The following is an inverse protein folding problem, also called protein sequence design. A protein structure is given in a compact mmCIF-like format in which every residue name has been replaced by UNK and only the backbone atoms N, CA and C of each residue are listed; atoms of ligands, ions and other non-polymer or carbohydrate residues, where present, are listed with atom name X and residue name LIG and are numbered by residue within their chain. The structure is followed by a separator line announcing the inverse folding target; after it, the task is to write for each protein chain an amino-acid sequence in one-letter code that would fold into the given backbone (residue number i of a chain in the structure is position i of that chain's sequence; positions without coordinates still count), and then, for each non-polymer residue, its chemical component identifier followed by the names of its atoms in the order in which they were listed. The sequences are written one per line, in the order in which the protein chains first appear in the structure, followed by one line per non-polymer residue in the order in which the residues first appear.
data_IF_636492224474
#
_entry.id   IF_636492224474
#
_cell.length_a   1.000
_cell.length_b   1.000
_cell.length_c   1.000
_cell.angle_alpha   90.00
_cell.angle_beta   90.00
_cell.angle_gamma   90.00
#
_symmetry.space_group_name_H-M   'P 1'
#
loop_
_entity.id
_entity.type
_entity.pdbx_description
1 polymer ?
#
# COMPACT_ATOMS: atom_id res chain seq x y z
N UNK A 1 -15.64 27.28 -16.91
CA UNK A 1 -15.89 25.83 -16.91
C UNK A 1 -14.64 25.65 -16.69
N UNK A 2 -14.95 24.56 -15.07
CA UNK A 2 -14.12 24.18 -14.14
C UNK A 2 -15.21 23.22 -14.70
N UNK A 3 -13.78 21.70 -14.63
CA UNK A 3 -14.18 20.52 -14.73
C UNK A 3 -14.04 20.07 -13.46
N UNK A 4 -15.41 19.37 -12.57
CA UNK A 4 -15.14 19.09 -11.11
C UNK A 4 -15.07 17.38 -11.63
N UNK A 5 -13.46 17.13 -10.74
CA UNK A 5 -12.88 15.46 -10.86
C UNK A 5 -13.46 14.55 -9.65
N UNK A 6 -14.27 13.96 -9.85
CA UNK A 6 -14.97 12.77 -8.47
C UNK A 6 -13.40 12.35 -8.12
N UNK A 7 -13.28 12.30 -7.36
CA UNK A 7 -12.30 11.48 -6.49
C UNK A 7 -12.92 9.81 -5.71
N UNK A 8 -12.73 9.54 -6.20
CA UNK A 8 -13.31 7.78 -5.82
C UNK A 8 -12.54 7.20 -4.69
N UNK A 9 -12.44 7.06 -3.54
CA UNK A 9 -11.38 6.77 -2.29
C UNK A 9 -12.38 5.46 -2.54
N UNK A 10 -11.32 4.38 -2.92
CA UNK A 10 -11.53 2.97 -2.13
C UNK A 10 -11.05 2.83 -0.60
N UNK A 11 -12.08 3.75 -0.18
CA UNK A 11 -11.70 3.41 1.68
C UNK A 11 -12.10 2.33 2.21
N UNK A 12 -11.57 1.26 2.76
CA UNK A 12 -12.30 -0.10 3.42
C UNK A 12 -11.89 0.46 4.95
N UNK A 13 -13.29 1.39 5.49
CA UNK A 13 -12.97 1.57 6.55
C UNK A 13 -14.10 0.81 7.52
N UNK A 14 -13.54 0.77 8.73
CA UNK A 14 -14.32 0.36 9.80
C UNK A 14 -14.21 1.26 11.25
N UNK A 15 -15.61 1.24 11.28
CA UNK A 15 -15.84 2.66 12.44
C UNK A 15 -16.90 1.73 13.23
N UNK A 16 -16.48 1.14 14.36
CA UNK A 16 -16.87 0.42 15.45
C UNK A 16 -18.04 1.28 16.57
N UNK A 17 -19.06 1.16 16.58
CA UNK A 17 -20.12 1.62 17.39
C UNK A 17 -20.42 0.22 18.43
N UNK A 18 -20.15 0.49 19.97
CA UNK A 18 -20.87 -0.91 20.44
C UNK A 18 -21.89 -0.56 20.82
N UNK A 19 -23.17 -1.32 20.73
CA UNK A 19 -24.55 -1.62 21.42
C UNK A 19 -24.44 -3.23 21.47
N UNK A 20 -24.40 -3.20 23.01
CA UNK A 20 -24.98 -4.66 23.53
C UNK A 20 -26.55 -5.07 23.49
N UNK A 21 -26.54 -5.80 23.62
CA UNK A 21 -27.57 -6.57 24.13
C UNK A 21 -28.04 -7.92 23.42
N UNK A 22 -28.01 -9.11 24.37
CA UNK A 22 -28.87 -9.32 25.19
C UNK A 22 -30.20 -9.63 24.86
N UNK A 23 -30.32 -11.28 24.59
CA UNK A 23 -31.72 -12.30 25.23
C UNK A 23 -33.05 -12.15 24.23
N UNK A 24 -33.52 -13.33 24.38
CA UNK A 24 -34.56 -13.88 24.21
C UNK A 24 -35.57 -13.93 23.00
N UNK A 25 -36.50 -14.72 22.58
CA UNK A 25 -37.74 -15.44 21.70
C UNK A 25 -38.83 -15.17 23.05
N UNK A 26 -39.90 -15.40 22.44
CA UNK A 26 -40.57 -15.71 21.36
C UNK A 26 -41.79 -14.82 20.63
N UNK A 27 -42.30 -15.71 19.78
CA UNK A 27 -43.77 -15.85 19.19
C UNK A 27 -44.34 -15.38 17.73
N UNK A 28 -44.84 -16.16 17.09
CA UNK A 28 -45.63 -16.38 16.15
C UNK A 28 -47.00 -15.17 16.11
N UNK A 29 -47.00 -14.68 14.91
CA UNK A 29 -48.97 -14.80 14.06
C UNK A 29 -48.34 -13.74 12.67
N UNK A 30 -49.23 -14.68 11.99
CA UNK A 30 -49.12 -14.71 10.85
C UNK A 30 -50.56 -13.18 10.16
N UNK A 31 -49.95 -12.29 10.00
CA UNK A 31 -51.33 -11.55 9.48
C UNK A 31 -50.31 -11.00 8.00
N UNK A 32 -51.71 -10.76 7.01
CA UNK A 32 -51.73 -10.52 5.72
C UNK A 32 -51.75 -9.03 5.65
N UNK A 33 -50.66 -8.77 4.99
CA UNK A 33 -51.55 -7.03 4.91
C UNK A 33 -50.90 -6.97 3.44
N UNK A 34 -51.74 -6.28 2.04
CA UNK A 34 -51.38 -5.59 0.45
C UNK A 34 -51.16 -4.25 0.77
N UNK A 35 -50.15 -3.94 0.43
CA UNK A 35 -50.45 -2.59 -0.23
C UNK A 35 -49.39 -1.75 -0.33
N UNK A 36 -49.34 -1.07 -1.80
CA UNK A 36 -48.59 -0.11 -2.17
C UNK A 36 -46.79 -0.29 -2.67
N UNK A 37 -47.02 0.16 -3.90
CA UNK A 37 -45.13 0.55 -4.51
C UNK A 37 -44.55 2.02 -4.01
N UNK A 38 -43.78 1.88 -3.48
CA UNK A 38 -43.12 2.83 -3.02
C UNK A 38 -41.88 2.59 -3.93
N UNK A 39 -41.43 3.56 -5.84
CA UNK A 39 -40.26 3.68 -5.99
C UNK A 39 -39.12 4.37 -4.83
N UNK A 40 -38.18 3.35 -4.72
CA UNK A 40 -36.76 3.52 -3.94
C UNK A 40 -35.66 3.91 -4.67
N UNK A 41 -35.39 4.56 -5.07
CA UNK A 41 -34.16 5.13 -5.51
C UNK A 41 -33.17 4.74 -4.46
N UNK A 42 -32.13 3.59 -5.03
CA UNK A 42 -31.02 2.93 -4.16
C UNK A 42 -30.24 3.78 -3.88
N UNK A 43 -30.20 4.36 -2.45
CA UNK A 43 -29.31 5.10 -1.56
C UNK A 43 -27.52 4.15 -1.86
N UNK A 44 -26.80 4.97 -2.84
CA UNK A 44 -25.21 4.41 -2.54
C UNK A 44 -24.78 4.62 -1.37
N UNK A 45 -25.15 5.28 -0.49
CA UNK A 45 -24.28 5.64 0.89
C UNK A 45 -24.69 4.30 1.90
N UNK A 46 -25.67 3.50 1.69
CA UNK A 46 -26.04 2.58 3.00
C UNK A 46 -25.31 0.83 2.73
N UNK A 47 -24.58 0.97 1.43
CA UNK A 47 -24.14 -0.49 1.09
C UNK A 47 -22.80 -0.25 1.52
N UNK A 48 -21.84 0.70 1.78
CA UNK A 48 -20.40 0.57 2.46
C UNK A 48 -20.79 0.63 3.92
N UNK A 49 -21.36 1.25 4.40
CA UNK A 49 -21.30 0.86 6.02
C UNK A 49 -22.14 -0.48 6.32
N UNK A 50 -22.50 -1.22 5.52
CA UNK A 50 -23.05 -2.60 5.93
C UNK A 50 -22.31 -3.50 5.78
N UNK A 51 -21.28 -3.59 4.73
CA UNK A 51 -20.24 -4.19 4.14
C UNK A 51 -19.00 -4.43 5.40
N UNK A 52 -18.39 -3.12 5.63
CA UNK A 52 -17.64 -3.14 7.23
C UNK A 52 -17.72 -3.89 7.72
N UNK A 53 -19.54 -3.56 8.38
CA UNK A 53 -19.78 -4.18 9.96
C UNK A 53 -19.67 -5.72 9.81
N UNK A 54 -19.76 -6.27 8.67
CA UNK A 54 -19.94 -7.84 8.17
C UNK A 54 -18.53 -8.41 8.08
N UNK A 55 -17.97 -7.86 7.73
CA UNK A 55 -16.95 -8.33 7.03
C UNK A 55 -15.98 -8.03 8.31
N UNK A 56 -15.60 -7.19 9.27
CA UNK A 56 -15.47 -7.35 10.74
C UNK A 56 -16.16 -8.59 11.40
N UNK A 57 -17.23 -8.89 11.34
CA UNK A 57 -17.53 -9.94 12.20
C UNK A 57 -17.67 -11.14 11.88
N UNK A 58 -16.84 -11.57 10.58
CA UNK A 58 -16.69 -12.81 9.85
C UNK A 58 -15.00 -12.73 10.10
N UNK A 59 -14.47 -11.68 10.00
CA UNK A 59 -12.93 -12.03 10.52
C UNK A 59 -12.74 -12.32 12.09
N UNK A 60 -13.20 -11.79 12.84
CA UNK A 60 -13.49 -12.46 14.17
C UNK A 60 -13.42 -13.93 14.06
N UNK A 61 -14.35 -14.78 13.30
CA UNK A 61 -14.29 -15.76 13.67
C UNK A 61 -12.65 -16.90 12.95
N UNK A 62 -11.61 -15.95 12.19
CA UNK A 62 -10.87 -16.88 12.14
C UNK A 62 -9.66 -16.45 12.76
N UNK A 63 -8.52 -16.60 12.78
CA UNK A 63 -7.47 -15.94 13.21
C UNK A 63 -6.80 -15.31 12.69
N UNK A 64 -6.47 -16.13 11.38
CA UNK A 64 -5.59 -15.26 10.90
C UNK A 64 -6.06 -15.17 8.91
N UNK A 65 -6.04 -14.26 8.07
CA UNK A 65 -6.33 -14.32 6.75
C UNK A 65 -5.43 -13.70 6.10
N UNK A 66 -5.06 -14.84 4.90
CA UNK A 66 -4.25 -14.43 3.46
C UNK A 66 -4.83 -14.12 2.48
N UNK A 67 -4.52 -13.41 1.99
CA UNK A 67 -4.86 -12.90 0.58
C UNK A 67 -3.32 -13.50 -0.24
N UNK A 68 -3.76 -13.88 -1.17
CA UNK A 68 -2.60 -14.89 -2.00
C UNK A 68 -3.22 -14.06 -3.65
N UNK A 69 -2.12 -13.58 -4.40
CA UNK A 69 -2.40 -13.05 -5.76
C UNK A 69 -0.80 -13.69 -6.63
N UNK A 70 -1.55 -14.96 -7.32
CA UNK A 70 -0.54 -15.55 -8.07
C UNK A 70 -0.95 -14.97 -9.40
N UNK A 71 0.48 -14.00 -10.37
CA UNK A 71 0.14 -13.33 -11.24
C UNK A 71 1.06 -14.04 -12.85
N UNK A 72 0.14 -14.05 -13.56
CA UNK A 72 0.04 -14.88 -14.88
C UNK A 72 1.28 -14.06 -16.12
N UNK A 73 2.02 -14.53 -16.74
CA UNK A 73 2.39 -13.86 -18.16
C UNK A 73 1.20 -13.19 -19.19
N UNK A 74 0.54 -13.69 -19.05
CA UNK A 74 -0.60 -12.89 -19.86
C UNK A 74 -1.35 -11.60 -19.07
N UNK A 75 -0.87 -11.70 -17.75
CA UNK A 75 -1.22 -10.21 -17.51
C UNK A 75 -2.65 -10.74 -16.20
N UNK A 76 -3.29 -11.99 -16.43
CA UNK A 76 -4.60 -12.41 -15.62
C UNK A 76 -4.07 -12.59 -13.93
N UNK A 77 -4.60 -12.77 -13.12
CA UNK A 77 -4.28 -13.51 -12.25
C UNK A 77 -5.37 -14.19 -11.36
N UNK A 78 -4.84 -15.16 -10.30
CA UNK A 78 -5.63 -16.01 -9.15
C UNK A 78 -5.38 -15.31 -8.02
N UNK A 79 -6.68 -15.04 -7.82
CA UNK A 79 -6.76 -14.17 -6.19
C UNK A 79 -7.44 -15.70 -5.29
N UNK A 80 -6.59 -15.63 -4.37
CA UNK A 80 -6.88 -16.79 -3.37
C UNK A 80 -7.24 -16.21 -1.50
N UNK A 81 -8.42 -16.17 -1.14
CA UNK A 81 -8.68 -15.81 -0.22
C UNK A 81 -8.44 -17.13 1.02
N UNK A 82 -7.55 -16.93 2.14
CA UNK A 82 -7.31 -18.40 2.85
C UNK A 82 -7.71 -17.46 4.33
N UNK A 83 -9.06 -18.10 4.87
CA UNK A 83 -8.99 -17.83 6.18
C UNK A 83 -8.49 -19.17 7.58
N UNK A 84 -7.64 -19.13 8.40
CA UNK A 84 -7.73 -19.81 9.23
C UNK A 84 -7.95 -19.83 10.73
N UNK A 85 -8.84 -20.82 11.27
CA UNK A 85 -9.02 -21.02 12.68
C UNK A 85 -8.10 -21.92 13.29
N UNK A 86 -7.89 -21.98 14.33
CA UNK A 86 -7.33 -22.72 15.22
C UNK A 86 -8.52 -23.15 16.35
N UNK A 87 -8.12 -24.59 16.01
CA UNK A 87 -9.33 -25.60 16.82
C UNK A 87 -8.44 -26.01 17.61
N UNK A 88 -9.54 -26.26 18.91
CA UNK A 88 -9.18 -26.68 20.29
C UNK A 88 -9.54 -28.11 19.77
N UNK A 89 -8.67 -28.93 20.23
CA UNK A 89 -8.35 -30.60 20.23
C UNK A 89 -8.27 -31.39 22.18
N UNK A 90 -8.61 -30.10 22.79
CA UNK A 90 -8.90 -30.86 24.16
C UNK A 90 -9.85 -31.84 24.45
N UNK A 91 -10.09 -32.85 25.18
CA UNK A 91 -10.30 -34.64 25.08
C UNK A 91 -11.97 -34.17 25.28
N UNK A 92 -12.42 -32.78 25.82
CA UNK A 92 -13.94 -32.52 26.35
C UNK A 92 -14.49 -31.15 24.89
N UNK A 93 -13.81 -31.02 23.85
CA UNK A 93 -14.01 -30.37 22.62
C UNK A 93 -14.68 -30.85 21.81
N UNK A 94 -15.58 -30.51 21.18
CA UNK A 94 -16.33 -31.07 19.85
C UNK A 94 -16.03 -30.60 18.38
N UNK A 95 -15.05 -29.26 18.30
CA UNK A 95 -14.70 -28.37 17.74
C UNK A 95 -14.34 -28.35 16.45
N UNK A 96 -13.42 -30.06 16.30
CA UNK A 96 -12.60 -30.34 15.11
C UNK A 96 -14.17 -31.23 14.29
N UNK A 97 -14.90 -32.09 15.06
CA UNK A 97 -16.46 -32.33 14.40
C UNK A 97 -17.12 -31.26 14.03
N UNK A 98 -17.34 -30.45 14.82
CA UNK A 98 -18.68 -29.38 14.23
C UNK A 98 -17.77 -28.35 13.10
N UNK A 99 -16.41 -28.45 13.15
CA UNK A 99 -15.71 -27.46 11.80
C UNK A 99 -15.71 -28.37 10.11
N UNK A 100 -15.87 -30.10 10.93
CA UNK A 100 -15.80 -30.78 9.66
C UNK A 100 -17.39 -31.36 9.37
N UNK A 101 -18.27 -31.01 9.96
CA UNK A 101 -19.38 -30.55 9.32
C UNK A 101 -19.73 -29.18 8.87
N UNK A 102 -19.28 -28.37 9.35
CA UNK A 102 -19.31 -26.82 8.34
C UNK A 102 -18.43 -26.76 7.26
N UNK A 103 -17.30 -27.39 7.10
CA UNK A 103 -16.26 -27.19 5.76
C UNK A 103 -17.55 -28.46 4.76
N UNK A 104 -17.93 -29.65 5.21
CA UNK A 104 -19.08 -30.42 4.34
C UNK A 104 -19.66 -29.30 3.92
N UNK A 105 -20.50 -28.66 4.29
CA UNK A 105 -21.67 -27.90 4.31
C UNK A 105 -21.01 -26.75 3.33
N UNK A 106 -20.31 -25.99 3.53
CA UNK A 106 -19.51 -25.37 2.70
C UNK A 106 -19.02 -25.68 1.23
N UNK A 107 -18.59 -26.80 1.20
CA UNK A 107 -18.16 -27.48 -0.23
C UNK A 107 -19.85 -27.44 -0.99
N UNK A 108 -20.40 -28.27 -0.72
CA UNK A 108 -22.13 -28.52 -1.07
C UNK A 108 -22.81 -26.93 -1.49
N UNK A 109 -22.53 -26.37 -0.36
CA UNK A 109 -23.72 -25.96 -0.27
C UNK A 109 -23.39 -23.81 -0.67
N UNK A 110 -23.66 -22.91 -1.64
CA UNK A 110 -23.67 -21.88 -1.69
C UNK A 110 -24.27 -20.93 0.13
N UNK A 111 -23.32 -20.78 0.42
CA UNK A 111 -23.80 -20.05 1.58
C UNK A 111 -23.11 -18.92 1.40
N UNK A 112 -23.93 -18.03 2.47
CA UNK A 112 -23.77 -16.27 2.02
C UNK A 112 -22.48 -15.86 2.30
N UNK A 113 -21.16 -16.80 3.05
CA UNK A 113 -19.91 -16.31 3.07
C UNK A 113 -19.47 -16.34 1.79
N UNK A 114 -20.21 -17.27 0.51
CA UNK A 114 -19.28 -17.16 -0.70
C UNK A 114 -19.94 -16.23 -2.11
N UNK A 115 -21.54 -15.85 -1.60
CA UNK A 115 -22.44 -15.15 -2.49
C UNK A 115 -21.49 -13.64 -2.42
N UNK A 116 -21.12 -13.67 -1.10
CA UNK A 116 -20.74 -11.75 -0.87
C UNK A 116 -19.08 -12.09 -1.35
N UNK A 117 -18.61 -13.20 -1.22
CA UNK A 117 -17.10 -13.07 -1.77
C UNK A 117 -17.30 -12.99 -3.47
N UNK A 118 -18.14 -13.22 -3.71
CA UNK A 118 -18.63 -13.72 -5.50
C UNK A 118 -18.59 -12.14 -5.60
N UNK A 119 -19.72 -11.20 -5.08
CA UNK A 119 -20.22 -9.88 -5.29
C UNK A 119 -19.27 -9.33 -5.16
N UNK A 120 -17.94 -9.69 -4.23
CA UNK A 120 -17.04 -8.46 -3.68
C UNK A 120 -16.08 -8.86 -4.32
N UNK A 121 -15.87 -9.73 -4.95
CA UNK A 121 -14.83 -9.49 -6.23
C UNK A 121 -14.90 -8.60 -7.73
N UNK A 122 -16.37 -9.04 -7.93
CA UNK A 122 -17.23 -8.19 -8.97
C UNK A 122 -17.02 -7.25 -8.80
N UNK A 123 -17.58 -6.36 -7.77
CA UNK A 123 -17.42 -5.35 -7.42
C UNK A 123 -16.22 -4.30 -7.30
N UNK A 124 -15.11 -5.33 -6.89
CA UNK A 124 -13.53 -5.01 -7.12
C UNK A 124 -12.80 -5.11 -8.35
N UNK A 125 -13.47 -5.79 -9.39
CA UNK A 125 -12.98 -5.96 -10.92
C UNK A 125 -13.32 -5.12 -11.52
N UNK A 126 -14.56 -4.75 -11.34
CA UNK A 126 -15.25 -3.33 -11.70
C UNK A 126 -14.92 -1.69 -11.44
N UNK A 127 -14.58 -1.76 -10.65
CA UNK A 127 -13.75 -0.52 -9.82
C UNK A 127 -12.38 -0.49 -10.35
N UNK A 128 -11.41 -1.38 -10.68
CA UNK A 128 -10.09 -1.69 -11.23
C UNK A 128 -10.54 -1.62 -12.88
N UNK A 129 -11.58 -1.80 -13.39
CA UNK A 129 -11.77 -1.10 -14.79
C UNK A 129 -11.65 0.06 -15.13
N UNK A 130 -12.47 0.64 -14.51
CA UNK A 130 -12.79 2.21 -13.86
C UNK A 130 -11.95 3.20 -13.85
N UNK A 131 -10.66 2.94 -13.18
CA UNK A 131 -9.51 3.48 -12.63
C UNK A 131 -8.55 3.17 -13.91
N UNK A 132 -7.94 2.12 -14.68
CA UNK A 132 -7.39 1.34 -15.30
C UNK A 132 -7.86 2.12 -16.90
N UNK A 133 -9.00 2.19 -17.02
CA UNK A 133 -9.85 2.11 -18.56
C UNK A 133 -9.20 0.93 -19.39
N UNK A 134 -9.17 -0.31 -18.27
CA UNK A 134 -9.34 -1.86 -19.37
C UNK A 134 -10.21 -2.31 -18.65
N UNK A 135 -10.74 -3.20 -19.75
CA UNK A 135 -11.58 -4.41 -19.18
C UNK A 135 -11.40 -5.83 -18.62
N UNK A 136 -11.74 -6.02 -17.66
CA UNK A 136 -11.26 -6.46 -16.29
C UNK A 136 -12.75 -7.30 -16.04
N UNK A 137 -12.57 -8.75 -15.37
CA UNK A 137 -13.89 -9.67 -15.04
C UNK A 137 -13.37 -10.46 -13.86
N UNK A 138 -14.12 -10.65 -13.22
CA UNK A 138 -14.22 -12.14 -11.94
C UNK A 138 -14.65 -13.09 -12.51
N UNK A 139 -13.92 -13.99 -12.95
CA UNK A 139 -14.26 -15.38 -13.02
C UNK A 139 -13.82 -16.61 -12.61
N UNK A 140 -14.37 -18.02 -12.67
CA UNK A 140 -13.31 -19.10 -12.37
C UNK A 140 -13.50 -18.70 -10.37
N UNK A 141 -14.56 -18.98 -10.58
CA UNK A 141 -14.78 -19.06 -8.93
C UNK A 141 -14.52 -20.31 -8.33
N UNK A 142 -14.06 -20.49 -7.37
CA UNK A 142 -13.80 -21.52 -6.31
C UNK A 142 -14.12 -21.79 -4.93
N UNK A 143 -14.15 -22.91 -4.36
CA UNK A 143 -14.19 -22.98 -2.90
C UNK A 143 -14.19 -23.62 -2.78
N UNK A 144 -13.21 -24.02 -1.09
CA UNK A 144 -12.97 -25.18 -0.24
C UNK A 144 -12.79 -25.04 0.98
N UNK A 145 -12.89 -26.11 2.04
CA UNK A 145 -12.77 -26.01 3.26
C UNK A 145 -12.37 -27.46 3.77
N UNK A 146 -11.53 -26.82 4.76
CA UNK A 146 -10.63 -28.19 5.68
C UNK A 146 -10.26 -28.09 6.61
N UNK A 147 -9.71 -28.92 7.01
CA UNK A 147 -8.82 -29.02 8.57
C UNK A 147 -7.38 -29.68 8.03
N UNK A 148 -6.39 -28.48 8.42
CA UNK A 148 -5.15 -29.07 8.14
C UNK A 148 -4.37 -29.74 9.61
N UNK A 149 -3.86 -30.76 9.78
CA UNK A 149 -4.03 -31.95 10.84
C UNK A 149 -2.27 -31.63 10.54
N UNK A 150 -1.83 -30.67 11.21
CA UNK A 150 -0.51 -30.66 11.68
C UNK A 150 -0.03 -30.11 12.71
N UNK A 151 0.87 -30.49 13.84
CA UNK A 151 0.22 -30.62 15.43
C UNK A 151 -0.53 -29.87 16.10
N UNK A 152 -0.90 -28.65 15.46
CA UNK A 152 -2.05 -28.21 16.02
C UNK A 152 -2.91 -27.87 15.03
N UNK A 153 -4.23 -28.78 15.14
CA UNK A 153 -5.34 -28.60 14.04
C UNK A 153 -5.81 -27.12 13.76
N UNK A 154 -5.61 -26.78 12.36
CA UNK A 154 -6.25 -25.74 11.62
C UNK A 154 -7.44 -25.83 11.19
N UNK A 155 -8.10 -25.05 11.22
CA UNK A 155 -9.53 -25.19 9.91
C UNK A 155 -9.24 -24.08 8.90
N UNK A 156 -9.33 -24.10 7.60
CA UNK A 156 -9.39 -23.14 7.16
C UNK A 156 -10.18 -23.13 5.87
N UNK A 157 -10.59 -22.03 5.34
CA UNK A 157 -11.44 -21.36 4.27
C UNK A 157 -10.98 -20.80 3.44
N UNK A 158 -11.01 -21.73 2.28
CA UNK A 158 -10.25 -20.64 0.84
C UNK A 158 -11.04 -20.59 -0.25
N UNK A 159 -11.16 -18.91 -0.60
CA UNK A 159 -11.79 -19.21 -1.53
C UNK A 159 -11.10 -18.23 -2.94
N UNK A 160 -11.41 -18.54 -4.40
CA UNK A 160 -10.58 -17.80 -5.19
C UNK A 160 -11.43 -17.97 -6.10
N UNK A 161 -11.47 -16.85 -7.00
CA UNK A 161 -11.35 -16.75 -8.33
C UNK A 161 -10.53 -16.01 -9.51
N UNK A 162 -10.53 -16.04 -10.54
CA UNK A 162 -9.47 -15.34 -11.77
C UNK A 162 -9.56 -14.24 -12.08
N UNK A 163 -8.73 -13.01 -11.89
CA UNK A 163 -9.23 -11.77 -12.53
C UNK A 163 -8.32 -11.28 -13.58
N UNK A 164 -9.42 -11.08 -14.80
CA UNK A 164 -8.73 -11.06 -15.98
C UNK A 164 -8.37 -9.63 -16.29
N UNK A 165 -6.89 -9.44 -17.43
CA UNK A 165 -6.33 -8.40 -17.66
C UNK A 165 -5.92 -7.44 -16.07
N UNK A 166 -5.56 -8.08 -14.83
CA UNK A 166 -5.37 -7.47 -13.38
C UNK A 166 -4.14 -6.62 -13.67
N UNK A 167 -3.09 -6.90 -14.41
CA UNK A 167 -1.24 -6.17 -14.52
C UNK A 167 -1.34 -5.84 -16.09
N UNK A 168 -0.47 -4.91 -15.92
CA UNK A 168 -0.11 -4.77 -17.24
C UNK A 168 0.90 -5.44 -17.43
N UNK A 169 0.71 -5.65 -19.45
CA UNK A 169 2.19 -6.69 -20.15
C UNK A 169 2.81 -5.63 -20.78
N UNK A 170 4.19 -5.43 -20.83
CA UNK A 170 4.70 -5.04 -22.00
C UNK A 170 4.87 -5.53 -22.72
N UNK A 171 5.74 -4.94 -23.89
CA UNK A 171 6.08 -5.50 -25.03
C UNK A 171 7.40 -6.76 -24.93
N UNK A 172 8.02 -6.14 -24.02
CA UNK A 172 9.57 -7.31 -23.77
C UNK A 172 8.76 -7.97 -22.84
N UNK A 173 7.75 -8.37 -22.51
CA UNK A 173 7.14 -10.02 -21.56
C UNK A 173 7.01 -9.62 -20.20
N UNK A 174 7.48 -8.36 -19.79
CA UNK A 174 7.66 -7.82 -18.63
C UNK A 174 6.04 -7.62 -17.70
N UNK A 175 5.55 -8.03 -16.93
CA UNK A 175 4.54 -7.78 -16.07
C UNK A 175 4.42 -7.25 -14.92
N UNK A 176 3.95 -5.67 -14.64
CA UNK A 176 3.62 -5.24 -13.98
C UNK A 176 1.96 -5.27 -13.19
N UNK A 177 2.37 -5.03 -12.06
CA UNK A 177 1.42 -5.12 -10.79
C UNK A 177 1.21 -4.03 -9.98
N UNK A 178 0.12 -2.96 -9.93
CA UNK A 178 0.05 -1.97 -9.12
C UNK A 178 -1.38 -0.42 -9.38
N UNK A 179 -1.37 -0.64 -10.54
CA UNK A 179 -1.94 0.30 -10.94
C UNK A 179 -3.83 0.17 -10.43
N UNK A 180 -4.10 -1.13 -10.36
CA UNK A 180 -5.31 -1.57 -9.64
C UNK A 180 -5.71 -1.27 -8.39
N UNK A 181 -4.21 -0.72 -7.63
CA UNK A 181 -4.60 -0.69 -6.62
C UNK A 181 -4.12 0.91 -6.66
N UNK A 182 -4.74 1.87 -6.86
CA UNK A 182 -4.78 3.54 -6.89
C UNK A 182 -6.45 3.45 -6.25
N UNK A 183 -6.26 4.41 -5.09
CA UNK A 183 -7.31 4.43 -3.57
C UNK A 183 -6.15 3.60 -2.88
N UNK A 184 -5.21 3.07 -2.90
CA UNK A 184 -4.68 2.63 -1.55
C UNK A 184 -5.14 0.66 -1.62
N UNK A 185 -4.32 0.45 -1.06
CA UNK A 185 -4.85 -1.24 -0.05
C UNK A 185 -4.26 -0.72 1.82
N UNK A 186 -5.42 -1.92 2.53
CA UNK A 186 -4.99 -1.43 3.65
C UNK A 186 -5.38 -3.15 3.92
N UNK A 187 -4.22 -3.73 4.65
CA UNK A 187 -4.22 -4.97 5.22
C UNK A 187 -3.99 -4.44 6.74
N UNK A 188 -5.06 -5.57 7.79
CA UNK A 188 -5.38 -5.99 8.74
C UNK A 188 -4.23 -6.43 9.82
N UNK A 189 -4.47 -6.03 11.17
CA UNK A 189 -3.42 -6.63 11.59
C UNK A 189 -2.59 -8.53 11.59
N UNK A 190 -4.17 -9.39 11.86
CA UNK A 190 -4.27 -10.77 11.61
C UNK A 190 -4.17 -10.79 10.11
N UNK A 191 -3.77 -9.97 8.72
CA UNK A 191 -3.55 -10.37 7.60
C UNK A 191 -2.29 -10.37 6.73
N UNK A 192 -2.07 -11.28 5.98
CA UNK A 192 -1.10 -10.71 4.84
C UNK A 192 -1.47 -10.59 3.74
N UNK A 193 -0.84 -10.27 2.94
CA UNK A 193 -0.73 -9.79 1.60
C UNK A 193 0.53 -10.58 1.04
N UNK A 194 0.28 -11.49 0.05
CA UNK A 194 1.08 -12.67 -0.57
C UNK A 194 1.22 -12.64 -2.21
N UNK A 195 2.00 -11.93 -3.19
CA UNK A 195 1.91 -12.29 -4.65
C UNK A 195 3.24 -13.06 -4.83
N UNK A 196 2.65 -14.08 -5.58
CA UNK A 196 3.39 -15.01 -6.65
C UNK A 196 3.37 -14.78 -8.05
N UNK A 197 4.78 -14.88 -8.88
CA UNK A 197 4.75 -15.06 -10.08
C UNK A 197 3.97 -16.37 -10.18
N UNK A 198 3.61 -16.44 -11.23
CA UNK A 198 3.01 -17.38 -12.18
C UNK A 198 4.22 -18.30 -12.72
N UNK A 199 3.98 -19.59 -13.18
CA UNK A 199 5.11 -20.31 -14.08
C UNK A 199 5.71 -19.86 -15.31
N UNK A 200 7.09 -19.96 -15.47
CA UNK A 200 8.24 -18.44 -16.01
C UNK A 200 8.06 -17.68 -15.62
N UNK A 201 7.91 -17.22 -14.84
CA UNK A 201 8.34 -15.43 -14.27
C UNK A 201 8.96 -15.58 -13.39
N UNK A 202 9.63 -14.41 -12.79
CA UNK A 202 10.47 -14.03 -12.07
C UNK A 202 10.28 -12.50 -11.09
N UNK A 203 10.44 -12.42 -10.02
CA UNK A 203 10.41 -10.99 -9.36
C UNK A 203 11.65 -10.40 -10.24
N UNK A 204 11.35 -9.32 -10.83
CA UNK A 204 12.69 -8.00 -11.22
C UNK A 204 12.85 -7.20 -9.72
N UNK A 205 11.47 -6.36 -9.46
CA UNK A 205 10.90 -5.47 -8.25
C UNK A 205 9.51 -5.79 -7.70
N UNK A 206 9.66 -5.50 -6.11
CA UNK A 206 8.31 -5.55 -5.39
C UNK A 206 8.84 -4.40 -4.31
N UNK A 207 7.86 -3.31 -4.36
CA UNK A 207 7.57 -1.94 -4.07
C UNK A 207 6.24 -1.55 -2.71
N UNK A 208 6.11 -1.93 -1.71
CA UNK A 208 7.91 -1.73 -1.12
C UNK A 208 8.14 -2.86 -0.45
N UNK A 209 9.48 -3.22 0.12
CA UNK A 209 9.93 -4.47 0.09
C UNK A 209 9.09 -5.34 1.29
N UNK A 210 8.83 -6.17 0.75
CA UNK A 210 8.20 -7.42 1.39
C UNK A 210 9.20 -8.64 2.05
N UNK A 211 8.58 -9.35 2.63
CA UNK A 211 9.72 -10.56 3.15
C UNK A 211 9.45 -11.29 2.03
N UNK A 212 10.22 -12.28 1.87
CA UNK A 212 10.83 -13.55 1.01
C UNK A 212 11.37 -14.66 1.34
N UNK A 213 11.65 -15.42 1.12
CA UNK A 213 12.63 -16.50 0.94
C UNK A 213 13.46 -16.88 -0.26
N UNK A 214 14.47 -16.79 0.10
CA UNK A 214 15.65 -16.94 -1.05
C UNK A 214 16.91 -16.29 -0.58
N UNK A 215 18.12 -16.10 -1.49
CA UNK A 215 19.36 -14.90 -1.55
C UNK A 215 18.96 -14.22 -2.55
N UNK A 216 18.16 -14.02 -3.55
CA UNK A 216 17.45 -13.21 -4.34
C UNK A 216 16.26 -12.55 -4.16
N UNK A 217 15.60 -11.71 -4.54
CA UNK A 217 14.19 -11.10 -5.16
C UNK A 217 14.33 -12.47 -6.18
N UNK A 218 14.88 -12.14 -7.08
CA UNK A 218 14.49 -13.31 -8.67
C UNK A 218 14.44 -14.40 -8.09
N UNK A 219 14.73 -15.45 -6.85
CA UNK A 219 14.90 -16.31 -6.75
C UNK A 219 13.84 -16.82 -5.68
N UNK A 220 12.86 -15.69 -5.52
CA UNK A 220 12.19 -15.70 -4.87
C UNK A 220 10.80 -16.39 -5.00
N UNK A 221 10.39 -17.16 -4.15
CA UNK A 221 8.92 -17.87 -4.80
C UNK A 221 7.51 -17.52 -4.70
N UNK A 222 7.96 -15.89 -3.67
CA UNK A 222 6.70 -15.28 -3.37
C UNK A 222 7.07 -14.06 -2.48
N UNK A 223 6.29 -12.97 -2.59
CA UNK A 223 6.44 -11.86 -1.59
C UNK A 223 5.32 -11.47 -0.65
N UNK A 224 5.67 -11.37 0.67
CA UNK A 224 4.75 -11.58 1.34
C UNK A 224 5.23 -10.07 2.60
N UNK A 225 3.47 -9.40 2.90
CA UNK A 225 3.94 -8.34 3.63
C UNK A 225 2.77 -8.74 4.87
N UNK A 226 3.22 -8.77 5.86
CA UNK A 226 2.40 -9.50 7.42
C UNK A 226 2.07 -8.11 8.03
N UNK A 227 0.74 -8.25 8.44
CA UNK A 227 0.31 -7.50 9.48
C UNK A 227 -0.37 -5.77 9.36
N UNK A 228 -0.69 -5.41 10.10
CA UNK A 228 -1.71 -4.15 9.97
C UNK A 228 -0.94 -2.56 8.83
N UNK A 229 -0.41 -2.83 7.69
CA UNK A 229 -0.49 -1.46 7.29
C UNK A 229 -1.34 -0.87 6.21
N UNK A 230 -1.22 0.24 5.87
CA UNK A 230 -1.56 0.95 4.45
C UNK A 230 -0.62 1.21 3.36
N UNK A 231 -1.13 0.66 2.44
CA UNK A 231 -0.45 1.20 1.23
C UNK A 231 -0.64 2.05 0.57
N UNK A 232 -0.09 3.00 -0.24
CA UNK A 232 -0.70 4.32 -0.65
C UNK A 232 -0.93 3.50 -2.03
N UNK A 233 -1.12 4.43 -2.80
CA UNK A 233 -1.53 4.79 -4.34
C UNK A 233 -0.66 4.04 -5.38
N UNK A 234 -1.53 2.90 -6.03
CA UNK A 234 -0.50 2.04 -7.28
C UNK A 234 0.45 1.13 -6.43
N UNK A 235 0.54 1.51 -4.91
CA UNK A 235 1.19 -0.18 -4.11
C UNK A 235 0.43 -1.28 -3.51
N UNK A 236 0.38 -2.64 -2.92
CA UNK A 236 1.63 -2.51 -3.50
C UNK A 236 2.29 -2.81 -4.98
N UNK A 237 3.34 -2.57 -5.71
CA UNK A 237 4.08 -2.61 -7.09
C UNK A 237 5.16 -3.59 -7.60
N UNK A 238 4.70 -4.37 -8.13
CA UNK A 238 5.49 -5.54 -8.29
C UNK A 238 5.97 -5.62 -9.88
N UNK A 239 6.52 -5.95 -10.49
CA UNK A 239 7.29 -6.04 -11.64
C UNK A 239 8.17 -7.71 -11.89
N UNK A 240 7.71 -8.23 -12.43
CA UNK A 240 7.88 -9.68 -12.78
C UNK A 240 8.45 -9.67 -14.54
N UNK A 241 9.46 -10.72 -14.74
CA UNK A 241 9.97 -10.92 -15.97
C UNK A 241 10.07 -12.09 -15.93
N UNK A 242 9.97 -12.82 -17.09
CA UNK A 242 10.24 -13.92 -18.02
C UNK A 242 11.54 -14.50 -17.15
N UNK A 243 11.66 -16.10 -17.15
CA UNK A 243 12.71 -16.81 -16.24
C UNK A 243 13.68 -16.69 -17.58
N UNK A 244 15.09 -15.95 -17.36
CA UNK A 244 16.21 -15.87 -18.27
C UNK A 244 15.88 -14.70 -19.33
N UNK A 245 15.33 -13.68 -19.18
CA UNK A 245 15.21 -12.38 -19.69
C UNK A 245 16.42 -11.41 -19.00
N UNK A 246 17.23 -12.32 -18.65
CA UNK A 246 18.57 -11.36 -18.72
C UNK A 246 19.21 -10.33 -19.76
N UNK A 247 18.94 -9.27 -19.12
CA UNK A 247 19.41 -7.89 -20.67
C UNK A 247 20.40 -8.31 -21.15
N UNK A 248 20.55 -8.92 -22.45
CA UNK A 248 21.73 -8.61 -23.43
C UNK A 248 21.78 -7.19 -23.72
N UNK A 249 22.06 -6.37 -22.83
CA UNK A 249 23.01 -4.98 -23.20
C UNK A 249 23.93 -4.76 -22.02
N UNK A 250 24.71 -4.76 -21.96
CA UNK A 250 26.18 -4.09 -21.02
C UNK A 250 27.01 -4.29 -22.33
N UNK A 251 26.62 -2.75 -23.20
CA UNK A 251 27.76 -2.35 -24.14
C UNK A 251 29.53 -2.38 -23.98
N UNK A 252 30.11 -2.75 -24.78
CA UNK A 252 32.01 -2.58 -24.49
C UNK A 252 32.13 -1.31 -23.63
N UNK A 253 32.99 -1.35 -22.65
CA UNK A 253 33.90 -0.16 -23.06
C UNK A 253 34.87 -0.55 -21.60
N UNK A 254 35.84 -0.84 -22.06
CA UNK A 254 37.66 -1.00 -21.67
C UNK A 254 38.05 -2.12 -20.48
N UNK A 255 37.99 -3.29 -20.92
CA UNK A 255 39.75 -4.07 -20.91
C UNK A 255 39.40 -5.75 -21.06
N UNK A 256 39.34 -5.59 -22.87
CA UNK A 256 39.31 -6.88 -23.35
C UNK A 256 40.58 -7.72 -23.40
N UNK A 257 40.79 -8.91 -22.24
CA UNK A 257 41.38 -9.64 -21.93
C UNK A 257 41.76 -10.32 -23.45
N UNK A 258 42.93 -10.88 -24.04
CA UNK A 258 43.29 -10.98 -25.17
C UNK A 258 42.40 -12.99 -25.59
N UNK A 259 41.23 -12.98 -25.07
CA UNK A 259 41.06 -14.78 -25.53
C UNK A 259 40.02 -14.91 -26.17
N UNK A 260 39.39 -14.02 -26.85
CA UNK A 260 37.72 -14.30 -28.06
C UNK A 260 38.07 -13.84 -29.07
N UNK A 261 38.80 -14.29 -30.02
CA UNK A 261 39.29 -13.88 -31.41
C UNK A 261 39.30 -15.06 -31.82
N UNK A 262 38.39 -16.31 -31.81
CA UNK A 262 38.63 -17.29 -32.56
C UNK A 262 37.20 -18.33 -32.61
N UNK A 263 36.44 -17.40 -32.74
CA UNK A 263 34.41 -18.25 -33.52
C UNK A 263 33.89 -16.70 -34.11
N UNK A 264 33.60 -17.12 -35.38
CA UNK A 264 33.75 -18.32 -36.28
C UNK A 264 32.97 -17.19 -37.23
N UNK A 265 33.60 -17.26 -38.81
CA UNK A 265 33.23 -17.52 -40.43
C UNK A 265 32.47 -16.44 -40.69
N UNK A 266 32.98 -15.40 -41.20
CA UNK A 266 32.13 -14.38 -42.25
C UNK A 266 32.79 -13.32 -42.91
N UNK A 267 34.21 -12.81 -41.76
CA UNK A 267 34.25 -11.55 -42.35
C UNK A 267 35.90 -11.47 -43.26
N UNK A 268 36.25 -12.59 -44.11
CA UNK A 268 37.16 -12.45 -45.02
C UNK A 268 37.23 -12.24 -46.08
N UNK A 269 36.41 -11.67 -46.76
CA UNK A 269 36.29 -11.24 -47.82
C UNK A 269 36.23 -10.06 -47.93
N UNK A 270 36.21 -8.98 -46.81
CA UNK A 270 36.06 -7.35 -47.01
C UNK A 270 37.23 -7.04 -46.53
N UNK A 271 38.38 -7.32 -46.11
CA UNK A 271 39.35 -6.68 -45.97
C UNK A 271 41.11 -6.97 -46.78
N UNK A 272 40.87 -7.41 -47.47
CA UNK A 272 41.83 -7.46 -48.91
C UNK A 272 41.73 -6.64 -49.95
N UNK A 273 40.75 -5.89 -50.42
CA UNK A 273 40.53 -4.63 -51.28
C UNK A 273 41.37 -2.89 -50.57
N UNK A 274 41.18 -2.85 -49.17
CA UNK A 274 40.97 -1.66 -48.43
C UNK A 274 42.59 -1.80 -48.57
N UNK A 275 43.78 -2.61 -48.25
CA UNK A 275 45.01 -2.57 -47.83
C UNK A 275 45.59 -2.02 -48.52
N UNK A 276 45.08 -2.45 -50.09
CA UNK A 276 46.24 -2.27 -51.41
C UNK A 276 45.82 -0.71 -52.23
N UNK A 277 44.86 0.19 -51.66
CA UNK A 277 44.70 1.34 -52.00
C UNK A 277 45.32 2.61 -51.23
N UNK A 278 46.13 1.91 -49.86
CA UNK A 278 46.64 3.54 -49.11
C UNK A 278 47.90 3.57 -49.21
N UNK A 279 48.58 2.22 -49.85
CA UNK A 279 50.50 2.00 -49.67
C UNK A 279 50.71 3.48 -51.08
N UNK A 280 50.06 3.80 -52.19
CA UNK A 280 50.50 4.39 -53.29
C UNK A 280 50.20 5.57 -53.25
N UNK A 281 49.91 6.78 -52.56
CA UNK A 281 49.11 7.80 -52.55
C UNK A 281 50.52 8.92 -51.80
N UNK A 282 51.20 8.41 -51.06
CA UNK A 282 52.24 9.10 -50.27
C UNK A 282 53.83 9.49 -50.62
N UNK A 283 53.46 9.26 -51.94
CA UNK A 283 55.06 8.92 -53.09
C UNK A 283 54.92 10.30 -54.22
N UNK A 284 54.00 10.98 -54.33
CA UNK A 284 53.90 12.06 -55.32
C UNK A 284 53.33 12.99 -55.20
N UNK A 285 53.48 13.81 -54.09
CA UNK A 285 53.04 15.36 -53.64
C UNK A 285 53.67 15.67 -52.88
N UNK A 286 54.84 16.30 -52.77
CA UNK A 286 55.13 16.90 -52.50
C UNK A 286 57.08 17.57 -52.70
N UNK A 287 57.03 18.01 -53.87
CA UNK A 287 58.45 18.50 -54.15
C UNK A 287 58.09 20.02 -54.64
N UNK A 288 58.68 20.78 -54.41
CA UNK A 288 59.30 22.38 -54.19
C UNK A 288 58.07 23.64 -53.96
N UNK A 289 58.54 24.29 -53.55
CA UNK A 289 58.26 25.65 -53.59
C UNK A 289 57.47 26.54 -52.13
N UNK A 290 58.07 26.88 -51.12
CA UNK A 290 58.54 28.00 -50.60
C UNK A 290 57.68 29.37 -51.21
N UNK A 291 57.27 29.99 -50.30
CA UNK A 291 57.11 31.63 -50.20
C UNK A 291 57.37 32.26 -48.72
N UNK A 292 57.44 33.09 -48.54
CA UNK A 292 57.83 33.87 -46.89
C UNK A 292 57.38 35.40 -46.71
N UNK A 293 56.84 35.49 -45.84
CA UNK A 293 56.53 36.93 -45.09
C UNK A 293 56.19 36.61 -43.90
N UNK A 294 55.45 37.40 -43.12
CA UNK A 294 57.09 38.24 -41.92
C UNK A 294 55.80 38.88 -40.96
N UNK A 295 56.56 39.03 -39.85
CA UNK A 295 55.63 39.19 -38.20
C UNK A 295 55.02 40.54 -38.36
N UNK A 296 54.78 41.16 -36.83
CA UNK A 296 53.97 40.67 -35.57
C UNK A 296 53.05 41.88 -35.68
N UNK A 297 51.87 41.90 -34.36
CA UNK A 297 51.71 42.94 -33.87
C UNK A 297 50.36 43.37 -33.00
N UNK A 298 50.73 43.35 -31.92
CA UNK A 298 49.75 44.23 -30.47
C UNK A 298 47.78 44.40 -30.62
N UNK A 299 47.60 43.35 -29.63
CA UNK A 299 46.26 44.40 -28.92
C UNK A 299 46.24 45.23 -28.53
N UNK A 300 45.12 46.31 -28.56
CA UNK A 300 44.06 46.22 -26.78
C UNK A 300 43.03 46.31 -27.32
N UNK A 301 42.38 45.87 -26.32
CA UNK A 301 40.59 46.55 -25.99
C UNK A 301 41.18 47.71 -25.31
N UNK A 302 40.03 48.75 -25.03
CA UNK A 302 38.57 48.96 -24.62
C UNK A 302 37.87 49.49 -25.09
N UNK A 303 36.56 49.25 -24.98
CA UNK A 303 35.52 50.37 -24.34
C UNK A 303 34.45 50.70 -24.90
N UNK A 304 33.18 51.16 -24.25
CA UNK A 304 32.03 51.78 -24.32
C UNK A 304 31.18 51.28 -25.50
N UNK A 305 29.27 51.17 -24.57
CA UNK A 305 28.33 51.57 -24.64
C UNK A 305 27.52 51.27 -24.06
N UNK A 306 26.83 51.07 -22.52
CA UNK A 306 26.42 52.36 -21.78
C UNK A 306 24.69 51.61 -21.95
N UNK A 307 23.80 51.53 -20.77
CA UNK A 307 22.81 51.99 -20.23
C UNK A 307 22.56 51.58 -18.65
N UNK A 308 22.78 52.14 -17.33
CA UNK A 308 22.01 53.32 -16.69
C UNK A 308 21.82 52.68 -15.42
N UNK A 309 22.01 52.27 -14.15
CA UNK A 309 21.30 52.84 -13.42
C UNK A 309 20.41 53.69 -12.90
N UNK A 310 19.80 54.01 -11.92
CA UNK A 310 19.60 53.10 -10.23
C UNK A 310 18.52 52.46 -9.51
N UNK A 311 18.80 52.17 -8.47
CA UNK A 311 17.99 52.09 -6.83
C UNK A 311 16.85 51.63 -6.96
N UNK A 312 16.04 51.38 -6.32
CA UNK A 312 16.19 51.27 -4.58
C UNK A 312 15.12 50.98 -3.70
N UNK A 313 15.17 50.39 -2.10
CA UNK A 313 14.70 50.41 -1.30
C UNK A 313 14.10 48.52 -1.31
N UNK A 314 14.03 47.65 -0.49
CA UNK A 314 14.15 47.53 0.49
C UNK A 314 13.31 48.43 1.05
N UNK A 315 11.83 47.69 0.91
CA UNK A 315 10.85 47.83 2.59
C UNK A 315 10.20 46.18 3.01
N UNK A 316 10.59 46.48 4.05
CA UNK A 316 10.30 45.23 5.44
C UNK A 316 8.84 45.77 5.50
N UNK A 317 7.59 45.27 5.11
CA UNK A 317 6.14 45.19 5.56
C UNK A 317 6.08 43.99 6.18
N UNK A 318 6.16 43.11 7.57
CA UNK A 318 5.17 44.14 8.63
C UNK A 318 3.65 44.03 8.24
N UNK A 319 3.35 42.47 8.24
CA UNK A 319 1.98 42.00 8.45
C UNK A 319 1.87 42.01 10.27
N UNK A 320 0.97 43.05 10.23
CA UNK A 320 0.05 43.42 11.70
C UNK A 320 -0.40 42.32 12.39
N UNK A 321 -0.02 41.94 13.53
CA UNK A 321 -0.65 41.01 14.42
C UNK A 321 -2.32 40.88 14.64
N UNK A 322 -2.57 40.25 14.20
CA UNK A 322 -4.41 39.98 14.60
C UNK A 322 -4.39 40.30 16.31
N UNK A 323 -4.76 41.19 16.73
CA UNK A 323 -5.11 41.99 17.98
C UNK A 323 -6.10 40.90 18.82
N UNK A 324 -5.54 40.42 19.57
CA UNK A 324 -6.01 39.47 21.10
C UNK A 324 -7.32 40.57 21.00
N UNK A 325 -8.53 39.67 21.26
CA UNK A 325 -9.66 40.06 22.29
C UNK A 325 -9.38 39.34 23.32
N UNK A 326 -9.42 39.86 24.71
CA UNK A 326 -9.12 39.89 25.77
C UNK A 326 -9.99 38.74 26.83
N UNK A 327 -9.85 37.52 26.01
CA UNK A 327 -10.40 35.89 26.50
C UNK A 327 -9.40 35.32 27.29
N UNK A 328 -9.29 35.62 28.12
CA UNK A 328 -8.68 34.78 29.80
C UNK A 328 -7.37 33.86 28.97
N UNK A 329 -6.78 34.31 30.13
CA UNK A 329 -5.70 33.83 29.94
C UNK A 329 -5.88 32.27 30.49
N UNK A 330 -5.58 31.24 29.75
CA UNK A 330 -5.59 30.10 29.72
C UNK A 330 -4.51 29.86 29.16
N UNK A 331 -3.79 29.16 30.05
CA UNK A 331 -2.40 28.89 29.41
C UNK A 331 -2.56 27.28 28.70
N UNK A 332 -2.06 26.90 27.58
CA UNK A 332 -2.00 25.63 27.02
C UNK A 332 -2.21 24.60 28.01
N UNK A 333 -1.51 24.40 29.10
CA UNK A 333 -2.02 23.39 30.33
C UNK A 333 -3.62 23.64 30.61
N UNK A 334 -3.71 24.92 30.93
CA UNK A 334 -4.95 24.70 31.27
C UNK A 334 -6.17 24.68 30.43
N UNK A 335 -6.27 25.06 29.01
CA UNK A 335 -6.94 24.48 27.78
C UNK A 335 -7.25 23.02 27.93
N UNK A 336 -5.98 22.24 28.65
CA UNK A 336 -5.84 20.56 28.25
C UNK A 336 -6.43 20.06 29.26
N UNK A 337 -6.40 20.79 30.25
CA UNK A 337 -7.25 20.32 31.92
C UNK A 337 -8.48 20.72 31.73
N UNK A 338 -9.20 21.45 30.93
CA UNK A 338 -10.17 21.70 30.75
C UNK A 338 -11.22 20.51 29.77
N UNK A 339 -10.22 20.51 28.46
CA UNK A 339 -10.91 19.97 27.93
C UNK A 339 -11.26 18.03 28.04
N UNK A 340 -9.66 17.72 28.85
CA UNK A 340 -9.67 16.19 29.79
C UNK A 340 -10.94 16.26 30.81
N UNK A 341 -10.78 17.16 31.73
CA UNK A 341 -12.08 17.49 32.53
C UNK A 341 -13.86 17.32 31.83
N UNK A 342 -13.85 18.21 30.44
CA UNK A 342 -15.24 18.00 29.99
C UNK A 342 -15.63 16.99 29.29
N UNK A 343 -14.27 15.82 29.08
CA UNK A 343 -14.75 14.55 28.84
C UNK A 343 -14.53 13.61 29.81
N UNK A 344 -15.06 13.69 30.90
CA UNK A 344 -15.39 13.09 32.24
C UNK A 344 -13.80 12.73 32.71
N UNK A 345 -12.92 13.54 32.68
CA UNK A 345 -11.51 13.63 33.81
C UNK A 345 -10.64 12.56 33.18
N UNK A 346 -10.92 11.74 31.83
CA UNK A 346 -9.96 11.01 31.05
C UNK A 346 -10.18 11.62 29.43
N UNK A 347 -8.64 11.45 28.71
CA UNK A 347 -9.24 11.38 27.00
C UNK A 347 -8.05 10.85 26.73
N UNK A 348 -8.30 10.06 25.47
CA UNK A 348 -7.35 9.76 24.79
C UNK A 348 -5.90 11.10 23.73
N UNK A 349 -4.49 10.56 24.11
CA UNK A 349 -3.63 12.00 23.44
C UNK A 349 -4.57 12.13 21.88
N UNK A 350 -4.89 11.60 21.35
CA UNK A 350 -5.12 11.33 19.61
C UNK A 350 -6.38 12.26 19.90
N UNK A 351 -7.62 11.95 20.91
CA UNK A 351 -8.69 13.14 20.59
C UNK A 351 -8.15 14.56 21.31
N UNK A 352 -7.16 14.69 21.84
CA UNK A 352 -6.45 15.65 22.42
C UNK A 352 -5.86 16.86 21.61
N UNK A 353 -5.28 15.53 20.42
CA UNK A 353 -4.76 16.72 18.95
C UNK A 353 -5.92 17.01 18.01
N UNK A 354 -7.01 16.46 18.51
CA UNK A 354 -8.29 16.64 17.33
C UNK A 354 -9.33 17.79 17.83
N UNK A 355 -9.13 18.27 19.07
CA UNK A 355 -10.01 19.02 19.93
C UNK A 355 -9.04 20.24 19.70
N UNK A 356 -7.86 20.36 19.93
CA UNK A 356 -6.91 21.35 20.04
C UNK A 356 -6.59 22.04 18.68
N UNK A 357 -6.31 21.49 17.61
CA UNK A 357 -6.12 21.45 16.62
C UNK A 357 -4.14 21.70 16.40
N UNK A 358 -3.54 21.28 17.74
CA UNK A 358 -2.39 21.23 17.71
C UNK A 358 -1.28 20.27 17.03
N UNK A 359 0.00 20.05 17.26
CA UNK A 359 0.61 19.48 16.20
C UNK A 359 1.16 18.06 17.56
N UNK A 360 0.88 17.24 16.72
CA UNK A 360 1.22 15.90 17.83
C UNK A 360 2.19 16.06 18.49
N UNK A 361 3.44 16.60 17.91
CA UNK A 361 5.01 17.12 18.62
C UNK A 361 4.69 18.11 19.98
N UNK A 362 3.85 19.12 19.75
CA UNK A 362 3.59 19.74 20.98
C UNK A 362 2.55 19.26 21.96
N UNK A 363 1.52 18.64 21.38
CA UNK A 363 0.78 18.02 22.59
C UNK A 363 1.54 16.53 23.27
N UNK A 364 2.51 16.34 22.38
CA UNK A 364 2.98 15.36 23.61
C UNK A 364 4.59 16.06 24.05
N UNK A 365 4.67 17.45 23.20
CA UNK A 365 5.70 17.75 24.67
C UNK A 365 4.93 18.53 25.78
N UNK A 366 3.90 19.13 25.76
CA UNK A 366 2.99 19.15 26.97
C UNK A 366 2.95 18.17 27.66
N UNK A 367 2.15 17.39 27.01
CA UNK A 367 1.39 15.99 27.96
C UNK A 367 2.42 15.63 28.91
N UNK A 368 3.98 16.14 28.29
CA UNK A 368 5.59 15.26 29.25
C UNK A 368 5.53 16.17 30.06
N UNK A 369 5.16 17.20 30.30
CA UNK A 369 5.60 18.53 31.14
C UNK A 369 4.78 18.31 32.46
N UNK A 370 3.40 18.08 31.78
CA UNK A 370 1.90 18.16 32.63
C UNK A 370 2.28 17.31 33.58
N UNK A 371 3.04 15.50 33.05
CA UNK A 371 3.31 14.53 33.38
C UNK A 371 3.82 14.66 34.98
N UNK A 372 5.45 15.44 34.48
CA UNK A 372 6.61 15.65 35.45
C UNK A 372 6.01 16.28 36.54
N UNK A 373 4.73 17.74 35.90
CA UNK A 373 4.55 18.52 37.09
C UNK A 373 3.12 17.46 38.03
N UNK A 374 2.95 16.36 37.89
CA UNK A 374 2.18 15.53 38.42
C UNK A 374 0.76 15.81 38.30
N UNK A 375 0.08 16.93 37.18
CA UNK A 375 -1.02 17.39 36.99
C UNK A 375 -2.14 16.08 35.93
N UNK A 376 -1.40 15.45 35.20
CA UNK A 376 -1.92 14.24 34.86
C UNK A 376 -1.67 12.88 34.68
N UNK A 377 -2.03 11.82 34.85
CA UNK A 377 -0.87 10.66 34.51
C UNK A 377 -1.61 10.00 33.47
N UNK A 378 -0.37 9.26 32.32
CA UNK A 378 -0.61 8.46 31.45
C UNK A 378 -0.75 7.22 31.15
N UNK A 379 -1.49 6.50 30.79
CA UNK A 379 -1.97 5.17 30.79
C UNK A 379 -1.94 4.95 29.55
N UNK A 380 -0.86 3.39 29.36
CA UNK A 380 -0.63 3.15 27.94
C UNK A 380 -2.32 2.22 27.79
N UNK A 381 -2.94 2.23 26.63
CA UNK A 381 -4.09 1.24 26.48
C UNK A 381 -3.94 0.86 25.02
N UNK A 382 -3.14 -0.50 24.78
CA UNK A 382 -2.65 -0.85 23.41
C UNK A 382 -1.79 0.20 22.51
N UNK A 383 -2.20 0.34 21.57
CA UNK A 383 -0.93 1.52 20.98
C UNK A 383 -1.19 2.83 21.13
N UNK A 384 -2.34 3.19 21.87
CA UNK A 384 -2.56 4.84 22.65
C UNK A 384 -2.65 5.22 24.05
N UNK A 385 -2.09 6.21 23.99
CA UNK A 385 -1.98 6.93 25.46
C UNK A 385 -3.59 7.76 25.90
N UNK A 386 -3.89 7.35 26.93
CA UNK A 386 -4.96 7.60 27.65
C UNK A 386 -4.46 8.03 29.08
N UNK A 387 -4.66 10.02 28.54
CA UNK A 387 -4.39 10.82 29.66
C UNK A 387 -5.86 11.07 30.61
N UNK A 388 -5.39 10.97 32.13
CA UNK A 388 -5.62 10.97 32.98
C UNK A 388 -5.78 11.87 33.80
N UNK A 389 -6.29 13.04 34.60
CA UNK A 389 -6.12 13.90 35.81
C UNK A 389 -6.33 13.44 36.95
N UNK A 390 -5.11 14.42 37.95
CA UNK A 390 -4.67 13.85 39.18
C UNK A 390 -5.79 13.69 39.63
N UNK A 391 -6.48 12.22 40.74
CA UNK A 391 -7.61 12.11 41.63
C UNK A 391 -8.71 11.62 40.69
N UNK A 392 -8.25 11.22 39.49
CA UNK A 392 -9.39 10.57 38.47
C UNK A 392 -8.85 9.15 37.91
N UNK A 393 -7.64 8.96 39.06
CA UNK A 393 -7.33 7.27 38.08
C UNK A 393 -7.79 6.13 38.55
N UNK A 394 -7.75 5.08 38.04
CA UNK A 394 -8.61 3.53 38.41
C UNK A 394 -7.85 3.29 39.69
N UNK A 395 -8.45 2.89 40.10
CA UNK A 395 -8.23 1.97 41.66
C UNK A 395 -7.17 1.34 41.42
N UNK A 396 -6.61 0.55 39.90
CA UNK A 396 -5.85 -0.43 39.46
C UNK A 396 -3.92 0.48 39.70
N UNK A 397 -4.00 1.40 39.95
CA UNK A 397 -2.35 1.99 40.04
C UNK A 397 -2.44 2.29 41.83
N UNK A 398 -3.02 1.99 42.83
CA UNK A 398 -2.18 1.69 44.22
C UNK A 398 -1.36 0.37 44.08
N UNK A 399 -0.11 0.43 43.82
CA UNK A 399 0.49 -0.85 44.12
C UNK A 399 0.42 -1.09 46.04
N UNK A 400 0.39 -2.52 45.95
CA UNK A 400 0.65 -2.93 47.57
C UNK A 400 1.96 -2.56 47.63
N UNK A 401 2.91 -2.24 47.53
CA UNK A 401 4.21 -1.89 48.07
C UNK A 401 4.73 -0.14 48.34
N UNK A 402 3.79 0.60 48.97
CA UNK A 402 3.59 1.72 49.96
C UNK A 402 3.22 1.42 51.10
N UNK A 403 3.29 1.11 52.57
CA UNK A 403 3.15 0.88 53.18
C UNK A 403 1.93 1.89 54.11
#
# INVERSE_FOLDING_TARGET
MYRSVLAGIVALILAVSVVSAGGSLPGASHTTADISSATLTPDSASSLETNGRVTAVQSQQFDSTTFEVTVSENGDSTWTFRHERQLNTSSDSNETDEYREFAEQFEEEETELYVRFTEQAQALTATGSNQTDRQMEATNFNRSAGINYRPNPMGYVEMSFTWTGFATVDDDGSVTVGDVFDGGLYIGPDQSFVVRPGDGLVFESAQPEGQYLGTSLESASSVTWNGEREFPDGQPRVVLVPEGSDGSDSQVDGNSSLTDLFSSTWLVAGLVVVALGLGGFAWYRFGSGASTDDSPDDGPAPDAASQRLPDGAVDSEADQPPTLPDESLMTDEDRVVKLIRDNGGRMKQVNIVEETGWSKSKVSMLLSDMEEEGTISKLRVGRENIISLDGFEPEATKSPFEE
#
